data_IF_352094064476
#
_entry.id   IF_352094064476
#
_cell.length_a   1.000
_cell.length_b   1.000
_cell.length_c   1.000
_cell.angle_alpha   90.00
_cell.angle_beta   90.00
_cell.angle_gamma   90.00
#
_symmetry.space_group_name_H-M   'P 1'
#
loop_
_entity.id
_entity.type
_entity.pdbx_description
1 polymer ?
#
# COMPACT_ATOMS: atom_id res chain seq x y z
N UNK A 1 -22.39 72.39 21.18
CA UNK A 1 -22.59 71.87 19.60
C UNK A 1 -22.91 70.60 19.91
N UNK A 2 -23.50 69.57 20.13
CA UNK A 2 -24.82 69.36 19.31
C UNK A 2 -24.77 68.88 17.98
N UNK A 3 -25.45 67.73 17.82
CA UNK A 3 -25.52 67.20 16.71
C UNK A 3 -24.82 65.75 16.89
N UNK A 4 -25.97 64.28 17.24
CA UNK A 4 -26.74 63.70 17.03
C UNK A 4 -26.97 63.38 15.52
N UNK A 5 -26.36 62.03 15.67
CA UNK A 5 -28.10 61.55 14.51
C UNK A 5 -27.62 59.93 13.92
N UNK A 6 -28.00 58.87 14.68
CA UNK A 6 -28.76 57.52 13.92
C UNK A 6 -28.21 57.26 12.53
N UNK A 7 -27.71 55.87 12.70
CA UNK A 7 -27.97 54.63 11.59
C UNK A 7 -27.63 53.26 11.73
N UNK A 8 -28.28 52.73 12.67
CA UNK A 8 -29.15 51.57 11.44
C UNK A 8 -28.07 50.13 11.58
N UNK A 9 -28.47 49.03 12.15
CA UNK A 9 -27.80 47.67 12.07
C UNK A 9 -28.54 47.34 10.49
N UNK A 10 -27.63 46.95 9.77
CA UNK A 10 -28.61 45.85 8.29
C UNK A 10 -28.69 44.46 9.13
N UNK A 11 -30.00 44.22 9.06
CA UNK A 11 -30.63 43.00 8.86
C UNK A 11 -29.98 42.32 8.01
N UNK A 12 -29.50 41.30 7.68
CA UNK A 12 -29.38 40.36 6.63
C UNK A 12 -30.20 39.13 7.22
N UNK A 13 -31.44 39.12 5.96
CA UNK A 13 -32.03 38.23 5.49
C UNK A 13 -31.07 36.91 5.23
N UNK A 14 -31.59 35.95 6.17
CA UNK A 14 -31.49 34.37 5.62
C UNK A 14 -32.49 33.66 4.40
N UNK A 15 -31.88 33.93 2.77
CA UNK A 15 -32.50 33.14 2.51
C UNK A 15 -32.02 32.02 2.33
N UNK A 16 -33.19 30.90 2.70
CA UNK A 16 -33.51 29.63 2.75
C UNK A 16 -33.52 29.43 1.20
N UNK A 17 -32.12 28.70 0.00
CA UNK A 17 -32.15 28.37 -0.45
C UNK A 17 -32.69 26.97 -0.84
N UNK A 18 -33.45 26.29 -0.72
CA UNK A 18 -34.05 25.38 -1.29
C UNK A 18 -33.21 24.42 -1.99
N UNK A 19 -31.93 23.29 -1.91
CA UNK A 19 -31.59 22.65 -2.44
C UNK A 19 -32.65 21.65 -3.45
N UNK A 20 -32.43 21.37 -4.67
CA UNK A 20 -33.34 20.68 -4.95
C UNK A 20 -32.78 18.95 -5.23
N UNK A 21 -33.15 17.82 -4.61
CA UNK A 21 -32.57 16.64 -4.51
C UNK A 21 -32.90 16.48 -5.82
N UNK A 22 -32.07 16.19 -6.51
CA UNK A 22 -32.65 15.18 -8.06
C UNK A 22 -32.70 13.99 -7.82
N UNK A 23 -33.84 13.32 -7.58
CA UNK A 23 -34.10 12.14 -7.61
C UNK A 23 -34.06 11.25 -8.81
N UNK A 24 -33.31 10.39 -8.89
CA UNK A 24 -33.24 9.34 -10.14
C UNK A 24 -34.33 9.01 -10.66
N UNK A 25 -35.19 8.50 -11.42
CA UNK A 25 -36.36 8.25 -12.02
C UNK A 25 -36.26 6.66 -11.73
N UNK A 26 -36.44 5.83 -10.73
CA UNK A 26 -36.87 4.72 -10.26
C UNK A 26 -38.29 4.16 -11.24
N UNK A 27 -38.37 3.58 -12.36
CA UNK A 27 -39.76 3.41 -12.67
C UNK A 27 -40.12 2.10 -12.34
N UNK A 28 -41.23 2.01 -11.34
CA UNK A 28 -42.12 1.14 -11.31
C UNK A 28 -43.14 0.69 -11.52
N UNK A 29 -42.51 -0.80 -11.59
CA UNK A 29 -43.90 -1.58 -12.35
C UNK A 29 -43.74 -2.38 -11.25
N UNK A 30 -44.94 -2.93 -10.26
CA UNK A 30 -45.27 -4.14 -9.62
C UNK A 30 -45.64 -4.73 -10.28
N UNK A 31 -45.02 -6.28 -10.44
CA UNK A 31 -45.39 -7.82 -10.28
C UNK A 31 -44.53 -8.46 -9.24
N UNK A 32 -45.70 -9.20 -8.72
CA UNK A 32 -45.59 -10.50 -7.41
C UNK A 32 -44.62 -11.33 -7.79
N UNK A 33 -44.08 -11.52 -6.80
CA UNK A 33 -43.96 -12.51 -5.41
C UNK A 33 -42.86 -13.61 -6.03
N UNK A 34 -42.08 -14.00 -5.12
CA UNK A 34 -41.39 -15.16 -4.71
C UNK A 34 -40.17 -16.00 -5.63
N UNK A 35 -39.09 -16.43 -4.46
CA UNK A 35 -38.25 -16.85 -4.99
C UNK A 35 -36.49 -16.18 -4.68
N UNK A 36 -35.50 -16.92 -3.89
CA UNK A 36 -34.75 -16.39 -3.18
C UNK A 36 -33.66 -16.52 -4.01
N UNK A 37 -32.36 -15.57 -3.51
CA UNK A 37 -31.49 -15.75 -3.17
C UNK A 37 -30.28 -14.95 -2.79
N UNK A 38 -29.67 -14.39 -1.82
CA UNK A 38 -28.62 -13.27 -1.56
C UNK A 38 -27.92 -13.24 -2.23
N UNK A 39 -28.24 -12.36 -3.51
CA UNK A 39 -27.17 -11.41 -4.34
C UNK A 39 -27.08 -10.01 -3.80
N UNK A 40 -25.80 -10.07 -3.15
CA UNK A 40 -25.39 -8.25 -3.05
C UNK A 40 -25.24 -7.62 -4.13
N UNK A 41 -25.96 -6.46 -4.41
CA UNK A 41 -25.88 -5.61 -5.87
C UNK A 41 -24.65 -5.24 -6.38
N UNK A 42 -24.32 -6.16 -7.24
CA UNK A 42 -23.02 -5.89 -7.89
C UNK A 42 -22.84 -4.23 -8.78
N UNK A 43 -21.80 -3.68 -9.02
CA UNK A 43 -22.01 -2.56 -9.47
C UNK A 43 -21.93 -2.84 -11.26
N UNK A 44 -22.67 -2.75 -11.84
CA UNK A 44 -22.86 -3.40 -13.06
C UNK A 44 -22.46 -2.33 -14.04
N UNK A 45 -21.85 -0.94 -13.43
CA UNK A 45 -21.25 0.33 -14.80
C UNK A 45 -20.60 0.97 -14.41
N UNK A 46 -19.75 2.03 -14.86
CA UNK A 46 -18.56 2.76 -14.45
C UNK A 46 -19.59 3.84 -13.22
N UNK A 47 -18.74 3.95 -11.75
CA UNK A 47 -19.15 4.23 -10.91
C UNK A 47 -18.25 5.44 -10.54
N UNK A 48 -18.34 6.29 -9.73
CA UNK A 48 -17.19 7.38 -9.08
C UNK A 48 -18.12 7.91 -7.74
N UNK A 49 -16.73 8.02 -7.16
CA UNK A 49 -16.62 8.37 -5.64
C UNK A 49 -15.97 10.06 -5.18
N UNK A 50 -16.25 10.83 -4.21
CA UNK A 50 -15.37 11.15 -3.57
C UNK A 50 -15.47 11.08 -2.33
N UNK A 51 -14.57 10.87 -1.93
CA UNK A 51 -14.18 10.52 0.01
C UNK A 51 -13.45 11.69 0.66
N UNK A 52 -14.35 12.20 1.41
CA UNK A 52 -13.80 13.01 2.43
C UNK A 52 -12.53 12.28 3.85
N UNK A 53 -11.14 12.70 3.67
CA UNK A 53 -10.34 11.88 4.23
C UNK A 53 -9.48 12.93 5.12
N UNK A 54 -10.19 14.14 5.16
CA UNK A 54 -9.71 15.28 6.09
C UNK A 54 -9.56 15.65 7.00
N UNK A 55 -10.24 15.02 8.23
CA UNK A 55 -10.73 14.39 9.24
C UNK A 55 -9.86 13.01 10.06
N UNK A 56 -9.58 12.27 9.33
CA UNK A 56 -9.04 11.09 9.57
C UNK A 56 -9.32 10.34 8.68
N UNK A 57 -9.40 8.65 8.58
CA UNK A 57 -9.33 7.88 7.36
C UNK A 57 -10.61 7.75 7.64
N UNK A 58 -11.30 7.33 6.20
CA UNK A 58 -12.49 7.01 5.41
C UNK A 58 -12.19 5.74 4.98
N UNK A 59 -13.03 4.89 4.95
CA UNK A 59 -13.30 3.30 4.62
C UNK A 59 -14.47 3.26 3.38
N UNK A 60 -14.57 2.81 2.15
CA UNK A 60 -15.21 2.62 1.13
C UNK A 60 -15.39 1.49 1.25
N UNK A 61 -16.91 1.04 0.84
CA UNK A 61 -17.48 -0.54 0.02
C UNK A 61 -17.03 -0.49 -1.22
N UNK A 62 -16.79 -0.56 -2.11
CA UNK A 62 -16.48 -0.74 -3.71
C UNK A 62 -17.38 -1.54 -4.20
N UNK A 63 -18.38 -2.43 -3.02
CA UNK A 63 -19.72 -3.29 -4.04
C UNK A 63 -20.46 -2.32 -3.83
N UNK A 64 -20.84 -2.02 -2.32
CA UNK A 64 -22.04 -0.92 -2.26
C UNK A 64 -21.75 0.54 -2.76
N UNK A 65 -20.80 0.41 -3.12
CA UNK A 65 -20.88 2.05 -3.15
C UNK A 65 -20.52 3.44 -2.73
N UNK A 66 -20.43 2.94 -1.22
CA UNK A 66 -20.75 3.82 -0.49
C UNK A 66 -19.56 4.25 0.61
N UNK A 67 -19.40 5.44 1.44
CA UNK A 67 -18.39 5.47 2.98
C UNK A 67 -18.93 4.94 3.83
N UNK A 68 -18.20 3.64 4.69
CA UNK A 68 -18.65 3.19 5.76
C UNK A 68 -17.46 3.53 6.86
N UNK A 69 -18.38 3.18 7.80
CA UNK A 69 -17.26 2.56 9.21
C UNK A 69 -16.17 1.67 9.42
N UNK A 70 -14.91 1.88 10.40
CA UNK A 70 -14.24 0.78 10.18
C UNK A 70 -14.72 -0.53 10.49
N UNK A 71 -15.45 -0.51 10.92
CA UNK A 71 -16.21 -2.29 11.87
C UNK A 71 -17.25 -2.78 10.85
N UNK A 72 -17.25 -1.64 9.62
CA UNK A 72 -18.34 -2.36 8.23
C UNK A 72 -17.75 -2.96 7.62
N UNK A 73 -18.55 -3.43 6.19
CA UNK A 73 -17.52 -3.95 5.30
C UNK A 73 -17.41 -2.95 4.54
N UNK A 74 -15.66 -3.35 4.36
CA UNK A 74 -14.97 -2.39 3.25
C UNK A 74 -13.78 -2.90 2.85
N UNK A 75 -13.47 -1.93 1.57
CA UNK A 75 -12.39 -2.96 1.11
C UNK A 75 -11.44 -1.92 0.71
N UNK A 76 -11.82 -0.39 0.60
CA UNK A 76 -10.28 0.66 0.42
C UNK A 76 -10.71 1.55 1.36
N UNK A 77 -9.21 2.20 2.10
CA UNK A 77 -9.47 2.89 2.94
C UNK A 77 -8.61 4.61 2.56
N UNK A 78 -9.00 5.80 2.95
CA UNK A 78 -8.15 6.78 2.20
C UNK A 78 -7.73 7.35 3.40
N UNK A 79 -6.54 8.16 3.94
CA UNK A 79 -6.32 8.96 4.93
C UNK A 79 -5.26 9.58 4.23
N UNK A 80 -5.89 11.06 4.28
CA UNK A 80 -5.49 11.99 2.87
C UNK A 80 -5.18 11.42 1.75
N UNK A 81 -3.91 11.26 0.75
CA UNK A 81 -3.71 11.04 0.08
C UNK A 81 -2.87 9.48 0.09
N UNK A 82 -2.91 8.65 1.30
CA UNK A 82 -2.47 7.36 1.17
C UNK A 82 -4.02 6.65 1.25
N UNK A 83 -3.44 5.39 0.68
CA UNK A 83 -4.67 4.03 0.24
C UNK A 83 -4.12 2.67 0.86
N UNK A 84 -5.26 2.26 1.33
CA UNK A 84 -4.79 0.69 2.21
C UNK A 84 -6.27 0.11 1.96
N UNK A 85 -5.87 -1.26 1.71
CA UNK A 85 -6.89 -2.10 1.48
C UNK A 85 -7.21 -2.65 2.83
N UNK A 86 -8.19 -3.39 3.13
CA UNK A 86 -8.63 -4.32 4.15
C UNK A 86 -8.14 -5.36 4.51
N UNK A 87 -7.53 -6.11 5.54
CA UNK A 87 -7.10 -7.87 5.37
C UNK A 87 -7.47 -8.67 4.51
N UNK A 88 -8.54 -8.23 4.36
CA UNK A 88 -9.89 -9.79 3.62
C UNK A 88 -9.47 -9.17 2.03
N UNK A 89 -8.91 -7.66 1.52
CA UNK A 89 -9.00 -7.34 0.50
C UNK A 89 -7.16 -7.41 -0.15
N UNK A 90 -7.04 -7.71 -1.62
CA UNK A 90 -5.94 -7.76 -2.38
C UNK A 90 -5.98 -7.46 -3.56
N UNK A 91 -4.27 -6.25 -3.85
CA UNK A 91 -4.88 -5.73 -5.18
C UNK A 91 -3.44 -5.99 -5.94
N UNK A 92 -3.72 -6.49 -6.99
CA UNK A 92 -2.57 -6.04 -8.49
C UNK A 92 -2.59 -4.89 -9.55
N UNK A 93 -1.72 -4.97 -10.45
CA UNK A 93 -2.08 -3.63 -11.34
C UNK A 93 -2.55 -4.13 -12.27
N UNK A 94 -3.51 -3.33 -12.68
CA UNK A 94 -4.11 -3.24 -14.18
C UNK A 94 -3.65 -2.68 -15.42
N UNK A 95 -3.07 -1.53 -15.07
CA UNK A 95 -2.24 -0.96 -15.74
C UNK A 95 -1.16 0.15 -15.11
N UNK A 96 -0.14 -0.40 -15.17
CA UNK A 96 0.83 0.78 -14.79
C UNK A 96 1.08 2.08 -15.16
N UNK A 97 0.33 2.50 -15.98
CA UNK A 97 0.68 4.04 -16.58
C UNK A 97 1.99 4.52 -17.02
N UNK A 98 3.24 3.34 -17.89
CA UNK A 98 4.41 3.77 -18.15
C UNK A 98 4.95 4.55 -18.62
N UNK A 99 3.68 5.18 -19.39
CA UNK A 99 3.74 6.56 -20.36
C UNK A 99 3.77 7.18 -19.89
N UNK A 100 4.20 7.53 -17.85
CA UNK A 100 3.85 8.69 -17.19
C UNK A 100 5.58 9.22 -17.02
N UNK A 101 6.68 7.89 -17.45
CA UNK A 101 7.58 8.07 -16.70
C UNK A 101 8.78 8.02 -18.10
N UNK A 102 10.03 8.22 -18.05
CA UNK A 102 10.82 7.78 -19.07
C UNK A 102 11.73 6.43 -18.63
N UNK A 103 12.23 5.98 -19.39
CA UNK A 103 12.79 4.79 -19.24
C UNK A 103 14.12 4.35 -17.65
N UNK A 104 13.90 5.76 -17.16
CA UNK A 104 14.98 6.14 -15.86
C UNK A 104 13.96 6.15 -14.77
N UNK A 105 12.39 6.29 -14.59
CA UNK A 105 11.33 6.09 -13.55
C UNK A 105 11.14 7.62 -13.67
N UNK A 106 11.54 8.65 -14.08
CA UNK A 106 11.72 10.11 -13.81
C UNK A 106 10.46 10.16 -14.30
N UNK A 107 9.40 11.35 -14.20
CA UNK A 107 8.14 11.71 -14.22
C UNK A 107 8.76 12.59 -16.13
N UNK A 108 7.58 12.45 -16.48
CA UNK A 108 7.07 13.04 -17.58
C UNK A 108 6.35 14.17 -17.13
N UNK A 109 6.87 15.19 -16.90
CA UNK A 109 5.97 16.63 -16.52
C UNK A 109 4.76 17.01 -17.82
N UNK A 110 4.55 16.27 -18.91
CA UNK A 110 3.59 16.77 -20.26
C UNK A 110 2.39 15.63 -20.07
N UNK A 111 2.56 14.73 -19.43
CA UNK A 111 1.50 13.56 -19.64
C UNK A 111 0.58 14.09 -17.86
N UNK A 112 1.25 14.26 -16.66
CA UNK A 112 0.51 14.94 -16.01
C UNK A 112 -0.25 16.13 -15.80
N UNK A 113 0.07 17.27 -15.95
CA UNK A 113 -0.48 18.35 -16.62
C UNK A 113 -0.98 18.69 -17.54
N UNK A 114 -1.16 17.77 -18.53
CA UNK A 114 -2.20 17.48 -20.33
C UNK A 114 -3.01 16.46 -20.02
N UNK A 115 -2.77 15.61 -18.66
CA UNK A 115 -3.73 14.41 -18.92
C UNK A 115 -5.01 14.35 -19.07
N UNK A 116 -6.02 14.46 -19.84
CA UNK A 116 -7.59 14.50 -20.31
C UNK A 116 -8.14 13.27 -19.40
N UNK A 117 -9.20 13.43 -18.59
CA UNK A 117 -10.07 12.60 -17.95
C UNK A 117 -10.96 11.35 -18.86
N UNK A 118 -11.12 11.99 -19.84
CA UNK A 118 -11.87 11.29 -20.89
C UNK A 118 -11.18 10.09 -21.58
N UNK A 119 -9.86 10.69 -22.01
CA UNK A 119 -8.72 9.81 -22.47
C UNK A 119 -7.71 8.94 -21.68
N UNK A 120 -8.03 9.46 -20.39
CA UNK A 120 -7.82 8.06 -19.43
C UNK A 120 -8.77 7.17 -18.73
N UNK A 121 -10.14 7.62 -18.94
CA UNK A 121 -11.19 6.44 -18.78
C UNK A 121 -11.06 5.24 -19.99
N UNK A 122 -10.16 5.61 -20.96
CA UNK A 122 -9.75 4.25 -21.98
C UNK A 122 -8.59 3.45 -21.14
N UNK A 123 -7.72 3.77 -20.22
CA UNK A 123 -7.08 2.90 -19.86
C UNK A 123 -7.58 2.35 -19.09
N UNK A 124 -8.54 2.72 -17.71
CA UNK A 124 -9.30 1.99 -17.47
C UNK A 124 -10.33 0.94 -17.82
N UNK A 125 -10.97 1.18 -19.10
CA UNK A 125 -11.55 0.28 -19.73
C UNK A 125 -10.84 -0.67 -20.47
N UNK A 126 -9.67 -0.52 -20.90
CA UNK A 126 -8.86 -1.59 -21.32
C UNK A 126 -8.62 -2.50 -20.37
N UNK A 127 -7.95 -2.25 -19.50
CA UNK A 127 -8.03 -3.35 -18.18
C UNK A 127 -8.88 -4.74 -18.57
N UNK A 128 -8.39 -5.45 -19.22
CA UNK A 128 -9.36 -6.86 -18.98
C UNK A 128 -8.70 -8.00 -17.68
N UNK A 129 -7.62 -7.55 -17.45
CA UNK A 129 -7.16 -8.88 -16.27
C UNK A 129 -5.98 -8.07 -15.42
N UNK A 130 -5.73 -8.43 -14.39
CA UNK A 130 -4.36 -7.74 -13.46
C UNK A 130 -3.06 -8.82 -14.11
N UNK A 131 -2.13 -7.60 -13.93
CA UNK A 131 -0.75 -7.55 -14.41
C UNK A 131 0.44 -8.07 -13.10
N UNK A 132 0.59 -9.06 -13.24
CA UNK A 132 1.16 -9.75 -11.44
C UNK A 132 0.28 -9.99 -10.68
N UNK A 133 0.81 -10.61 -9.22
CA UNK A 133 0.57 -10.98 -8.44
C UNK A 133 -0.48 -10.10 -7.40
N UNK A 134 -1.52 -10.54 -6.92
CA UNK A 134 -2.05 -9.24 -6.29
C UNK A 134 -1.76 -9.72 -4.87
N UNK A 135 -1.62 -8.81 -4.12
CA UNK A 135 -0.64 -8.07 -2.92
C UNK A 135 -1.67 -7.73 -2.18
N UNK A 136 -1.63 -8.06 -0.47
CA UNK A 136 -2.98 -7.46 0.01
C UNK A 136 -1.61 -6.02 0.91
N UNK A 137 -2.22 -5.83 2.01
CA UNK A 137 -1.67 -5.12 2.88
C UNK A 137 0.02 -5.73 3.58
N UNK A 138 0.87 -5.57 4.13
CA UNK A 138 1.72 -6.33 4.71
C UNK A 138 3.02 -4.92 4.67
N UNK A 139 4.29 -5.29 5.34
CA UNK A 139 5.57 -4.24 5.93
C UNK A 139 6.72 -5.08 4.79
N UNK A 140 7.39 -3.90 3.88
CA UNK A 140 8.38 -3.91 3.25
C UNK A 140 9.32 -4.12 4.36
N UNK A 141 10.45 -4.58 4.08
CA UNK A 141 11.13 -4.91 5.23
C UNK A 141 12.57 -4.06 4.47
N UNK A 142 12.86 -3.08 6.01
CA UNK A 142 14.42 -2.86 5.34
C UNK A 142 15.70 -3.77 5.10
N UNK A 143 15.79 -4.81 5.63
CA UNK A 143 16.63 -6.06 5.32
C UNK A 143 15.79 -6.78 3.93
N UNK A 144 16.04 -6.03 2.79
CA UNK A 144 15.64 -7.43 1.34
C UNK A 144 15.71 -8.85 1.62
N UNK A 145 14.70 -9.60 0.67
CA UNK A 145 15.23 -10.66 0.43
C UNK A 145 16.36 -11.18 -0.27
N UNK A 146 17.38 -10.71 -0.13
CA UNK A 146 18.78 -10.86 -0.95
C UNK A 146 19.54 -11.22 -0.52
N UNK A 147 19.25 -11.99 1.05
CA UNK A 147 20.04 -12.67 1.81
C UNK A 147 19.98 -13.93 1.86
N UNK A 148 19.12 -14.74 0.89
CA UNK A 148 18.66 -16.34 -0.17
C UNK A 148 18.09 -15.89 -1.05
N UNK A 149 18.47 -17.10 -1.87
CA UNK A 149 18.26 -17.49 -3.36
C UNK A 149 17.02 -18.75 -3.07
N UNK A 150 16.00 -18.28 -3.96
CA UNK A 150 15.00 -19.29 -3.37
C UNK A 150 14.50 -20.27 -4.77
N UNK A 151 14.07 -21.62 -5.07
CA UNK A 151 13.69 -21.80 -6.62
C UNK A 151 13.13 -23.28 -6.08
N UNK A 152 13.16 -23.55 -7.54
CA UNK A 152 12.60 -25.33 -7.84
C UNK A 152 13.47 -26.26 -8.06
N UNK A 153 14.78 -25.77 -7.51
CA UNK A 153 15.93 -26.83 -7.11
C UNK A 153 16.29 -26.35 -5.46
N UNK A 154 15.48 -25.78 -4.98
CA UNK A 154 15.98 -25.76 -3.02
C UNK A 154 16.25 -24.36 -3.11
N UNK A 155 16.20 -23.84 -1.81
CA UNK A 155 17.38 -22.71 -1.10
C UNK A 155 18.87 -22.88 -0.63
N UNK A 156 19.07 -21.79 -0.81
CA UNK A 156 20.66 -21.45 -0.70
C UNK A 156 20.94 -19.66 -0.09
N UNK A 157 21.59 -19.65 1.19
CA UNK A 157 21.61 -18.62 1.27
C UNK A 157 22.79 -17.58 0.37
N UNK A 158 22.89 -16.16 1.02
CA UNK A 158 24.00 -15.47 -0.08
C UNK A 158 24.87 -14.62 0.93
N UNK A 159 25.49 -15.62 1.29
CA UNK A 159 26.63 -15.17 2.55
C UNK A 159 27.33 -13.72 2.16
N UNK A 160 27.88 -13.47 0.96
CA UNK A 160 28.25 -12.20 0.23
C UNK A 160 27.26 -10.87 1.32
N UNK A 161 26.02 -10.87 0.76
CA UNK A 161 25.07 -9.95 0.88
C UNK A 161 25.04 -9.59 2.57
N UNK A 162 25.54 -8.32 3.38
CA UNK A 162 25.34 -8.00 4.17
C UNK A 162 24.81 -6.53 4.05
N UNK A 163 24.29 -6.46 5.88
CA UNK A 163 23.57 -5.24 5.93
C UNK A 163 24.07 -4.57 7.64
N UNK A 164 24.17 -3.06 7.50
CA UNK A 164 24.26 -2.52 9.27
C UNK A 164 22.86 -2.59 9.37
N UNK A 165 22.71 -3.13 10.60
CA UNK A 165 21.33 -2.81 11.63
C UNK A 165 22.03 -1.53 12.76
N UNK A 166 21.19 -0.69 12.59
CA UNK A 166 21.19 -0.09 14.02
C UNK A 166 20.40 -0.52 14.69
N UNK A 167 20.79 -0.53 16.27
CA UNK A 167 19.56 -0.80 17.33
C UNK A 167 18.86 -0.42 17.49
N UNK A 168 17.56 -0.87 18.20
CA UNK A 168 16.40 -0.31 18.59
C UNK A 168 16.61 1.19 19.58
N UNK A 169 17.64 0.43 20.56
CA UNK A 169 17.92 1.78 21.57
C UNK A 169 18.50 3.05 21.05
N UNK A 170 19.51 2.47 19.70
CA UNK A 170 20.01 3.74 18.93
C UNK A 170 21.06 4.17 19.14
N UNK A 171 22.37 3.26 20.23
CA UNK A 171 23.13 3.44 20.64
C UNK A 171 24.10 2.35 19.94
N UNK A 172 24.12 1.54 19.74
CA UNK A 172 25.15 -0.02 19.32
C UNK A 172 24.34 0.24 17.69
N UNK A 173 25.21 -0.74 17.02
CA UNK A 173 24.93 -1.19 15.55
C UNK A 173 25.67 -2.74 15.51
N UNK A 174 25.05 -3.52 14.00
CA UNK A 174 25.95 -5.23 14.10
C UNK A 174 26.13 -5.05 12.32
N UNK A 175 26.97 -5.58 12.47
CA UNK A 175 27.01 -5.79 10.27
C UNK A 175 26.48 -6.97 10.73
N UNK A 176 25.40 -7.22 9.71
CA UNK A 176 24.19 -8.50 9.99
C UNK A 176 24.52 -9.26 8.17
N UNK A 177 24.23 -10.51 8.37
CA UNK A 177 24.55 -11.31 7.37
C UNK A 177 23.55 -12.58 7.82
N UNK A 178 23.71 -13.75 6.48
CA UNK A 178 22.83 -14.91 6.68
C UNK A 178 23.79 -15.56 6.14
N UNK A 179 24.98 -16.53 7.25
CA UNK A 179 25.91 -17.50 7.07
C UNK A 179 25.82 -18.70 6.85
N UNK A 180 24.69 -19.44 7.08
CA UNK A 180 24.67 -20.79 6.36
C UNK A 180 23.35 -21.29 6.44
N UNK A 181 22.75 -22.34 5.47
CA UNK A 181 21.62 -22.66 5.50
C UNK A 181 21.80 -24.16 6.03
N UNK A 182 20.81 -24.68 6.64
CA UNK A 182 20.73 -26.54 6.76
C UNK A 182 19.46 -26.65 6.14
N UNK A 183 19.56 -27.90 5.41
CA UNK A 183 18.10 -28.50 4.92
C UNK A 183 17.61 -29.34 6.13
N UNK A 184 16.26 -29.23 6.81
CA UNK A 184 15.60 -29.61 7.70
C UNK A 184 14.64 -30.71 7.07
N UNK A 185 14.16 -31.91 7.62
CA UNK A 185 13.41 -32.38 7.29
C UNK A 185 11.67 -31.85 6.75
N UNK A 186 11.40 -30.93 7.39
CA UNK A 186 10.20 -30.06 7.91
C UNK A 186 10.31 -28.33 7.53
N UNK A 187 11.25 -28.28 6.85
CA UNK A 187 12.18 -26.82 6.48
C UNK A 187 13.53 -26.56 6.04
N UNK A 188 13.65 -25.67 7.14
CA UNK A 188 15.26 -25.27 6.97
C UNK A 188 15.43 -24.26 8.38
N UNK A 189 16.38 -24.95 8.77
CA UNK A 189 17.57 -24.02 10.01
C UNK A 189 18.53 -22.99 9.18
N UNK A 190 18.56 -21.90 8.97
CA UNK A 190 19.29 -20.63 9.00
C UNK A 190 20.18 -20.14 10.09
N UNK A 191 21.03 -19.94 10.35
CA UNK A 191 22.77 -19.28 11.23
C UNK A 191 22.91 -18.08 10.34
N UNK A 192 21.92 -17.02 11.24
CA UNK A 192 22.79 -15.54 11.16
C UNK A 192 23.93 -15.14 12.31
N UNK A 193 24.76 -14.03 11.32
CA UNK A 193 25.71 -13.67 12.53
C UNK A 193 26.02 -11.99 12.43
N UNK A 194 25.95 -11.59 13.32
CA UNK A 194 26.00 -10.11 14.11
C UNK A 194 27.42 -9.66 14.65
N UNK A 195 28.22 -8.78 13.67
CA UNK A 195 29.55 -8.98 14.16
C UNK A 195 29.49 -7.27 15.39
N UNK A 196 28.83 -7.10 16.39
CA UNK A 196 28.24 -5.89 16.89
C UNK A 196 29.49 -5.12 17.26
N UNK A 197 29.31 -3.66 17.24
CA UNK A 197 29.42 -2.94 17.41
C UNK A 197 28.60 -2.54 18.82
N UNK A 198 29.09 -2.57 19.84
CA UNK A 198 28.24 -2.04 21.29
C UNK A 198 28.25 -0.57 21.21
N UNK A 199 27.45 -0.28 22.40
CA UNK A 199 27.54 1.31 22.93
C UNK A 199 29.12 1.49 23.13
N UNK A 200 29.22 3.23 22.56
CA UNK A 200 30.80 3.52 22.77
C UNK A 200 31.91 3.07 22.01
N UNK A 201 31.80 2.04 21.26
CA UNK A 201 32.71 1.05 20.35
C UNK A 201 32.69 1.74 18.55
N UNK A 202 33.91 1.73 18.25
CA UNK A 202 34.34 2.57 17.31
C UNK A 202 34.10 1.69 16.37
N UNK A 203 34.32 0.29 16.35
CA UNK A 203 34.70 -0.43 15.34
C UNK A 203 33.60 -1.74 15.60
N UNK A 204 33.14 -2.24 14.51
CA UNK A 204 33.00 -3.82 14.58
C UNK A 204 33.40 -4.79 15.06
N UNK A 205 32.74 -5.79 16.15
CA UNK A 205 33.75 -6.69 16.46
C UNK A 205 34.04 -7.89 15.56
N UNK A 206 35.32 -8.48 15.37
CA UNK A 206 35.76 -9.30 14.62
C UNK A 206 35.52 -10.63 15.20
N UNK A 207 34.71 -10.78 16.27
CA UNK A 207 34.34 -12.25 16.79
C UNK A 207 32.62 -11.79 16.42
N UNK A 208 31.69 -12.92 15.42
CA UNK A 208 30.68 -12.61 15.57
C UNK A 208 29.93 -13.25 16.56
N UNK A 209 28.62 -12.85 16.87
CA UNK A 209 27.19 -13.32 17.62
C UNK A 209 26.56 -14.30 16.98
N UNK A 210 26.29 -15.43 17.20
CA UNK A 210 24.96 -16.04 15.84
C UNK A 210 24.29 -16.49 16.38
N UNK A 211 23.11 -16.52 15.84
CA UNK A 211 21.77 -17.38 16.37
C UNK A 211 21.14 -18.25 15.06
N UNK A 212 20.50 -19.25 15.47
CA UNK A 212 19.63 -20.51 14.45
C UNK A 212 18.32 -20.42 14.35
N UNK A 213 17.94 -20.19 13.01
CA UNK A 213 16.53 -19.86 13.45
C UNK A 213 15.89 -20.81 11.97
N UNK A 214 15.02 -21.52 13.10
CA UNK A 214 14.37 -22.66 12.18
C UNK A 214 12.80 -21.88 11.21
N UNK A 215 13.45 -22.03 10.23
CA UNK A 215 12.41 -22.14 8.84
C UNK A 215 11.34 -23.12 8.52
N UNK A 216 10.48 -23.16 9.51
CA UNK A 216 9.41 -24.98 8.92
C UNK A 216 8.25 -24.19 7.89
N UNK A 217 7.74 -25.10 6.97
CA UNK A 217 6.71 -24.26 5.94
C UNK A 217 5.62 -24.40 6.60
N UNK A 218 5.16 -24.54 7.99
CA UNK A 218 4.08 -24.30 8.77
C UNK A 218 3.70 -22.73 8.89
N UNK A 219 2.87 -22.15 9.92
CA UNK A 219 2.90 -20.93 10.55
C UNK A 219 3.93 -20.50 11.08
N UNK A 220 4.77 -19.15 10.51
CA UNK A 220 6.34 -18.80 10.36
C UNK A 220 6.62 -18.88 11.80
N UNK A 221 7.30 -19.26 12.50
CA UNK A 221 7.97 -18.78 13.72
C UNK A 221 8.49 -17.97 14.01
N UNK A 222 8.27 -16.73 14.93
CA UNK A 222 8.45 -15.41 15.07
C UNK A 222 9.78 -15.74 16.09
N UNK A 223 10.96 -15.16 15.88
CA UNK A 223 12.02 -15.08 16.90
C UNK A 223 12.24 -13.40 16.57
N UNK A 224 12.23 -12.86 18.06
CA UNK A 224 13.77 -11.57 17.82
C UNK A 224 15.11 -12.13 18.58
N UNK A 225 15.67 -10.95 18.18
CA UNK A 225 17.08 -10.83 18.98
C UNK A 225 17.64 -9.65 19.03
N UNK A 226 17.95 -9.28 20.59
CA UNK A 226 18.51 -8.15 20.42
C UNK A 226 20.27 -8.16 20.58
N UNK A 227 20.74 -7.48 19.97
CA UNK A 227 22.86 -7.16 20.36
C UNK A 227 22.92 -6.90 21.43
N UNK A 228 22.37 -6.14 22.33
CA UNK A 228 22.73 -5.34 23.77
C UNK A 228 22.84 -6.63 24.63
N UNK A 229 21.16 -7.46 24.13
CA UNK A 229 21.02 -8.51 25.38
C UNK A 229 20.66 -9.55 24.47
N UNK A 230 21.56 -10.34 23.71
CA UNK A 230 21.40 -11.52 23.13
C UNK A 230 20.32 -12.37 23.66
N UNK A 231 20.06 -12.91 24.66
CA UNK A 231 19.48 -13.65 25.47
C UNK A 231 17.86 -13.21 24.82
N UNK A 232 17.57 -11.81 25.12
CA UNK A 232 16.13 -11.35 24.78
C UNK A 232 15.90 -11.89 23.32
N UNK A 233 14.48 -12.52 23.59
CA UNK A 233 14.22 -13.09 22.41
C UNK A 233 12.61 -13.21 22.28
N UNK A 234 12.33 -11.74 23.24
CA UNK A 234 10.78 -11.46 22.98
C UNK A 234 10.07 -10.33 22.30
N UNK A 235 9.74 -10.55 21.12
CA UNK A 235 9.32 -9.65 20.25
C UNK A 235 8.33 -9.01 20.57
N UNK A 236 7.89 -9.11 22.41
CA UNK A 236 6.53 -8.01 22.66
C UNK A 236 7.61 -6.82 23.67
N UNK A 237 8.79 -7.40 23.58
CA UNK A 237 9.88 -6.03 24.57
C UNK A 237 9.93 -4.64 23.92
N UNK A 238 10.44 -4.09 24.05
CA UNK A 238 10.91 -2.74 23.48
C UNK A 238 12.88 -3.19 23.04
N UNK A 239 13.02 -3.99 23.43
CA UNK A 239 15.09 -3.87 22.59
C UNK A 239 15.23 -5.69 22.19
N UNK A 240 14.16 -5.53 21.27
CA UNK A 240 14.88 -6.46 20.41
C UNK A 240 15.57 -5.48 19.04
N UNK A 241 16.21 -6.07 18.21
CA UNK A 241 16.80 -5.37 16.84
C UNK A 241 16.35 -5.91 16.08
N UNK A 242 16.34 -7.30 15.45
CA UNK A 242 15.55 -7.46 14.69
C UNK A 242 15.04 -8.88 14.95
N UNK A 243 13.77 -9.26 14.31
CA UNK A 243 12.63 -10.05 14.12
C UNK A 243 13.10 -11.12 12.80
N UNK A 244 12.51 -12.71 13.07
CA UNK A 244 12.90 -13.25 12.07
C UNK A 244 11.73 -13.45 12.24
N UNK A 245 10.83 -13.66 11.23
CA UNK A 245 9.03 -14.39 10.80
C UNK A 245 9.17 -14.91 9.41
N UNK A 246 9.43 -16.71 9.36
CA UNK A 246 10.00 -17.06 8.14
C UNK A 246 10.93 -16.52 7.15
N UNK A 247 10.65 -16.56 5.77
CA UNK A 247 11.62 -15.85 5.34
C UNK A 247 11.83 -14.37 5.19
N UNK A 248 11.15 -13.05 6.37
CA UNK A 248 11.02 -12.53 6.81
C UNK A 248 11.66 -11.74 7.56
N UNK A 249 12.50 -10.54 7.73
CA UNK A 249 13.48 -10.35 8.45
C UNK A 249 13.48 -9.11 8.84
N UNK A 250 12.99 -8.49 9.88
CA UNK A 250 12.46 -7.42 10.45
C UNK A 250 13.37 -6.18 11.11
N UNK A 251 12.88 -5.20 11.38
CA UNK A 251 13.71 -4.36 12.20
C UNK A 251 12.59 -3.94 13.07
N UNK A 252 13.44 -3.60 14.32
CA UNK A 252 12.75 -3.04 15.71
C UNK A 252 12.35 -1.30 15.00
N UNK A 253 12.12 -0.66 14.42
CA UNK A 253 11.63 0.75 13.73
C UNK A 253 10.67 0.59 12.61
N UNK A 254 10.15 1.60 11.93
CA UNK A 254 9.50 2.21 11.76
C UNK A 254 8.09 1.59 11.63
N UNK A 255 7.50 0.81 10.66
CA UNK A 255 5.89 0.06 11.06
C UNK A 255 6.12 -1.43 12.12
N UNK A 256 7.07 -2.13 12.02
CA UNK A 256 7.28 -2.67 12.34
C UNK A 256 7.35 -3.23 14.35
N UNK A 257 8.11 -1.85 14.69
CA UNK A 257 8.08 -1.86 16.18
C UNK A 257 8.49 -0.39 16.73
N UNK A 258 8.52 0.06 17.53
CA UNK A 258 8.67 1.30 18.66
C UNK A 258 9.73 2.05 18.64
N UNK A 259 10.78 0.67 18.30
CA UNK A 259 12.30 1.55 18.36
C UNK A 259 12.98 2.34 17.32
N UNK A 260 14.41 2.37 17.56
CA UNK A 260 15.27 3.30 16.55
C UNK A 260 15.97 2.25 15.69
N UNK A 261 15.64 1.28 15.37
CA UNK A 261 15.97 0.46 14.46
C UNK A 261 16.42 0.11 12.99
N UNK A 262 17.26 0.74 12.73
CA UNK A 262 17.02 0.59 11.21
C UNK A 262 18.19 -0.12 10.27
N UNK A 263 18.13 -0.12 8.98
CA UNK A 263 19.19 -0.84 8.22
C UNK A 263 19.53 -0.33 7.13
N UNK A 264 20.82 -0.49 7.18
CA UNK A 264 21.68 0.04 5.77
C UNK A 264 21.98 -1.67 4.67
N UNK A 265 21.91 -1.52 3.51
CA UNK A 265 22.52 -2.20 2.63
C UNK A 265 23.45 -2.07 2.12
N UNK A 266 24.59 -3.11 2.19
CA UNK A 266 25.95 -3.04 2.31
C UNK A 266 26.25 -3.17 0.61
N UNK A 267 26.89 -2.61 -0.10
CA UNK A 267 27.79 -2.99 -1.70
C UNK A 267 28.41 -3.55 -1.73
N UNK A 268 29.23 -3.60 -0.24
CA UNK A 268 30.84 -4.75 -0.03
C UNK A 268 30.99 -4.71 1.37
N UNK A 269 31.29 -5.35 1.89
CA UNK A 269 31.73 -6.32 3.49
C UNK A 269 32.21 -5.01 3.78
N UNK A 270 33.68 -4.45 3.32
CA UNK A 270 34.27 -3.60 4.15
C UNK A 270 34.18 -2.32 3.69
N UNK A 271 33.14 -2.01 2.66
CA UNK A 271 32.80 -0.37 2.51
C UNK A 271 32.70 0.58 3.62
N UNK A 272 32.22 -0.54 5.18
CA UNK A 272 32.26 0.67 6.39
C UNK A 272 32.91 0.07 7.34
N UNK A 273 33.70 0.72 8.20
CA UNK A 273 34.50 -0.13 9.84
C UNK A 273 33.29 0.30 10.93
N UNK A 274 32.47 0.91 10.69
CA UNK A 274 31.44 1.47 11.62
C UNK A 274 29.97 2.00 11.18
N UNK A 275 29.17 1.54 12.19
CA UNK A 275 27.63 2.24 11.56
C UNK A 275 27.61 3.49 11.97
N UNK A 276 28.21 3.77 12.29
CA UNK A 276 28.50 5.54 12.47
C UNK A 276 28.59 6.23 11.62
N UNK A 277 29.58 5.48 10.32
CA UNK A 277 29.85 5.97 8.93
C UNK A 277 29.16 6.11 7.69
N UNK A 278 28.01 4.97 7.88
CA UNK A 278 26.58 5.09 7.60
C UNK A 278 25.71 6.76 7.35
N UNK A 279 25.97 6.98 5.78
CA UNK A 279 25.48 8.22 5.64
C UNK A 279 24.07 8.09 6.37
N UNK A 280 23.50 9.35 7.33
CA UNK A 280 22.25 9.59 8.18
C UNK A 280 21.01 9.24 6.96
N UNK A 281 21.11 9.84 5.99
CA UNK A 281 19.90 9.59 4.35
C UNK A 281 19.66 8.85 3.94
N UNK A 282 20.77 7.49 3.67
CA UNK A 282 20.86 6.07 3.48
C UNK A 282 20.22 4.94 3.89
N UNK A 283 20.13 5.31 5.47
CA UNK A 283 19.14 4.30 6.36
C UNK A 283 17.97 4.33 5.88
N UNK A 284 17.33 2.75 6.08
CA UNK A 284 15.91 2.52 6.15
C UNK A 284 15.52 1.94 6.79
N UNK A 285 14.28 2.03 7.49
CA UNK A 285 12.95 1.11 8.41
C UNK A 285 11.97 0.91 7.54
N UNK A 286 11.29 -0.47 8.32
CA UNK A 286 10.52 -1.02 7.65
C UNK A 286 9.09 -0.13 7.80
N UNK A 287 8.46 -0.68 6.41
CA UNK A 287 7.99 0.39 6.28
C UNK A 287 6.47 0.00 5.37
N UNK A 288 5.09 -0.01 5.70
CA UNK A 288 3.97 -0.40 5.15
C UNK A 288 3.92 -0.52 3.85
N UNK A 289 3.64 -1.89 3.29
CA UNK A 289 3.51 -2.27 1.99
C UNK A 289 2.07 -2.78 1.83
N UNK A 290 1.73 -2.07 0.62
CA UNK A 290 0.37 -2.48 -0.23
C UNK A 290 0.36 -2.32 -1.91
N UNK A 291 -0.26 -2.70 -2.86
CA UNK A 291 -0.37 -2.06 -4.03
C UNK A 291 0.17 -0.59 -4.07
N UNK A 292 -0.51 0.25 -3.66
CA UNK A 292 -0.60 1.82 -3.48
C UNK A 292 0.76 2.31 -3.03
N UNK A 293 1.44 1.31 -2.36
CA UNK A 293 3.14 1.78 -1.83
C UNK A 293 3.93 1.63 -2.46
N UNK A 294 3.76 0.14 -2.92
CA UNK A 294 4.85 -0.04 -4.27
C UNK A 294 4.89 0.72 -5.79
N UNK A 295 2.95 0.78 -6.11
CA UNK A 295 2.75 1.80 -7.13
C UNK A 295 2.21 3.06 -6.79
N UNK A 296 2.42 3.90 -6.05
CA UNK A 296 1.90 5.26 -5.97
C UNK A 296 1.10 5.84 -6.73
N UNK A 297 -0.31 6.26 -6.85
CA UNK A 297 -1.52 6.33 -7.75
C UNK A 297 -0.97 8.47 -8.09
N UNK A 298 0.54 8.46 -7.51
CA UNK A 298 0.54 10.04 -7.49
C UNK A 298 1.60 10.83 -7.61
N UNK A 299 2.20 11.91 -7.97
CA UNK A 299 3.48 11.99 -7.82
C UNK A 299 3.03 13.66 -7.76
N UNK A 300 4.21 14.24 -6.52
CA UNK A 300 4.10 15.61 -6.01
C UNK A 300 4.54 16.49 -6.85
N UNK A 301 4.23 18.03 -6.93
CA UNK A 301 5.05 18.87 -7.79
C UNK A 301 5.33 18.60 -9.35
N UNK A 302 4.09 17.77 -9.73
CA UNK A 302 4.62 16.83 -11.67
C UNK A 302 4.72 18.35 -12.27
N UNK A 303 3.80 19.32 -12.59
CA UNK A 303 3.94 20.30 -13.34
C UNK A 303 5.89 20.55 -13.49
N UNK A 304 6.87 20.70 -12.43
CA UNK A 304 7.80 20.86 -12.62
C UNK A 304 8.19 22.38 -12.49
N UNK A 305 6.78 23.32 -11.91
CA UNK A 305 7.33 24.35 -10.95
C UNK A 305 7.60 23.88 -9.61
N UNK A 306 8.44 24.99 -9.03
CA UNK A 306 8.57 24.24 -7.86
C UNK A 306 7.96 25.14 -6.40
N UNK A 307 6.70 26.17 -7.22
CA UNK A 307 5.94 26.75 -6.24
C UNK A 307 5.02 26.64 -6.43
N UNK A 308 4.67 25.17 -7.64
CA UNK A 308 3.73 23.98 -7.42
C UNK A 308 3.48 23.15 -6.50
N UNK A 309 2.77 23.05 -5.55
CA UNK A 309 2.96 22.02 -4.19
C UNK A 309 1.98 21.13 -4.44
N UNK A 310 1.21 20.89 -5.48
CA UNK A 310 -0.07 20.25 -5.94
C UNK A 310 0.39 18.46 -6.24
N UNK A 311 -0.50 17.68 -5.63
CA UNK A 311 -0.53 16.36 -5.86
C UNK A 311 -1.45 15.73 -7.26
N UNK A 312 -0.79 15.20 -8.20
CA UNK A 312 -1.17 14.49 -9.50
C UNK A 312 -1.46 13.37 -9.75
N UNK A 313 -2.46 13.13 -9.91
CA UNK A 313 -2.73 11.75 -10.27
C UNK A 313 -1.91 11.29 -11.07
N UNK A 314 -1.57 9.71 -11.70
CA UNK A 314 -0.73 8.99 -12.54
C UNK A 314 -1.67 8.30 -13.48
N UNK A 315 -2.85 8.03 -12.85
CA UNK A 315 -3.84 7.54 -13.48
C UNK A 315 -3.92 5.63 -13.23
N UNK A 316 -2.95 5.45 -12.98
CA UNK A 316 -2.76 3.78 -12.41
C UNK A 316 -3.70 3.46 -12.65
N UNK A 317 -4.07 1.83 -12.75
CA UNK A 317 -5.40 1.47 -12.67
C UNK A 317 -5.04 0.37 -11.71
N UNK A 318 -5.51 0.09 -11.00
CA UNK A 318 -5.38 -1.01 -9.84
C UNK A 318 -6.90 -1.63 -10.04
N UNK A 319 -6.29 -3.33 -9.71
CA UNK A 319 -7.65 -4.53 -9.53
C UNK A 319 -7.61 -4.88 -8.25
N UNK A 320 -8.53 -4.76 -7.90
CA UNK A 320 -8.79 -5.45 -6.14
C UNK A 320 -9.88 -6.29 -6.38
N UNK A 321 -9.24 -7.42 -5.68
CA UNK A 321 -9.83 -8.43 -5.16
C UNK A 321 -10.84 -8.06 -3.57
N UNK A 322 -11.81 -8.18 -3.31
CA UNK A 322 -12.80 -7.77 -2.92
C UNK A 322 -12.81 -8.61 -1.35
N UNK A 323 -12.03 -9.82 -1.61
CA UNK A 323 -12.16 -11.10 -0.70
C UNK A 323 -11.12 -11.81 -1.31
N UNK A 324 -10.02 -11.81 -0.91
CA UNK A 324 -9.19 -12.91 -1.32
C UNK A 324 -9.09 -14.82 -1.07
N UNK A 325 -9.95 -14.50 0.00
CA UNK A 325 -10.34 -16.20 0.40
C UNK A 325 -11.22 -16.94 -0.24
N UNK A 326 -11.97 -15.99 -1.36
CA UNK A 326 -13.05 -16.20 -2.13
C UNK A 326 -12.99 -16.54 -4.07
N UNK A 327 -12.68 -17.30 -4.28
CA UNK A 327 -12.97 -17.88 -5.89
C UNK A 327 -14.35 -16.96 -6.58
N UNK A 328 -15.01 -16.62 -5.60
CA UNK A 328 -16.26 -15.89 -6.43
C UNK A 328 -16.22 -14.80 -6.54
N UNK A 329 -15.71 -13.99 -5.61
CA UNK A 329 -14.90 -12.47 -5.49
C UNK A 329 -15.28 -11.45 -6.60
N UNK A 330 -15.42 -10.15 -6.28
CA UNK A 330 -15.72 -9.11 -7.24
C UNK A 330 -14.22 -8.39 -7.58
N UNK A 331 -13.40 -8.51 -8.86
CA UNK A 331 -12.67 -8.02 -8.61
C UNK A 331 -12.51 -6.68 -9.34
N UNK A 332 -12.52 -5.73 -8.98
CA UNK A 332 -12.88 -4.44 -9.20
C UNK A 332 -11.84 -3.59 -9.89
N UNK A 333 -11.60 -2.88 -10.79
CA UNK A 333 -10.78 -1.75 -11.41
C UNK A 333 -10.99 -0.62 -10.40
N UNK A 334 -9.87 0.22 -10.20
CA UNK A 334 -10.28 1.23 -9.49
C UNK A 334 -8.86 2.13 -10.16
N UNK A 335 -9.16 3.70 -10.45
CA UNK A 335 -8.85 4.36 -11.12
C UNK A 335 -8.76 5.90 -9.69
N UNK A 336 -7.99 6.38 -9.61
CA UNK A 336 -7.85 7.83 -8.27
C UNK A 336 -7.48 8.91 -9.32
N UNK A 337 -8.23 9.44 -9.18
CA UNK A 337 -8.17 10.41 -10.40
C UNK A 337 -8.28 12.24 -10.15
N UNK A 338 -8.42 11.67 -8.75
CA UNK A 338 -7.80 13.73 -7.89
C UNK A 338 -7.89 13.47 -6.46
N UNK A 339 -6.64 14.01 -5.75
CA UNK A 339 -6.98 14.17 -4.23
C UNK A 339 -7.85 15.48 -3.99
N UNK A 340 -8.41 16.10 -4.75
CA UNK A 340 -8.68 17.47 -4.41
C UNK A 340 -10.46 17.16 -4.76
N UNK A 341 -11.47 17.82 -4.11
CA UNK A 341 -12.77 18.09 -4.07
C UNK A 341 -13.14 18.57 -5.64
N UNK A 342 -13.58 17.99 -5.85
CA UNK A 342 -13.78 18.56 -7.76
C UNK A 342 -14.77 19.65 -7.74
N UNK A 343 -15.53 20.64 -6.83
CA UNK A 343 -16.17 21.84 -6.73
C UNK A 343 -15.30 22.72 -5.91
N UNK A 344 -14.79 22.35 -4.73
CA UNK A 344 -14.18 23.07 -3.79
C UNK A 344 -12.62 23.61 -3.69
N UNK A 345 -12.06 22.32 -4.50
CA UNK A 345 -10.70 22.35 -4.47
C UNK A 345 -9.96 21.87 -3.03
N UNK A 346 -10.96 21.83 -2.40
CA UNK A 346 -10.22 21.20 -0.74
C UNK A 346 -9.61 20.01 -1.16
N UNK A 347 -8.49 19.95 -0.42
CA UNK A 347 -7.53 18.87 -0.13
C UNK A 347 -8.03 17.44 0.23
N UNK A 348 -7.49 16.53 0.56
CA UNK A 348 -8.26 15.17 1.07
C UNK A 348 -9.29 15.17 0.95
N UNK A 349 -9.84 15.46 -0.33
CA UNK A 349 -11.38 14.63 -0.78
C UNK A 349 -11.10 13.96 -2.29
N UNK A 350 -10.84 12.88 -1.92
CA UNK A 350 -10.16 11.78 -2.95
C UNK A 350 -10.88 11.09 -4.24
N UNK A 351 -11.35 11.80 -4.94
CA UNK A 351 -11.92 11.19 -6.38
C UNK A 351 -11.31 10.25 -6.57
N UNK A 352 -12.41 9.32 -7.26
CA UNK A 352 -11.85 8.26 -7.30
C UNK A 352 -12.71 7.32 -8.95
N UNK A 353 -12.63 6.72 -9.55
CA UNK A 353 -13.38 5.91 -10.56
C UNK A 353 -13.94 4.69 -10.45
N UNK A 354 -14.29 3.70 -10.58
CA UNK A 354 -14.01 2.30 -10.41
C UNK A 354 -15.56 1.49 -11.15
N UNK A 355 -14.93 0.21 -11.65
CA UNK A 355 -16.31 -0.86 -12.20
C UNK A 355 -15.62 -1.95 -12.02
N UNK A 356 -16.51 -2.99 -12.20
CA UNK A 356 -16.25 -4.85 -12.39
C UNK A 356 -15.18 -4.96 -13.45
N UNK A 357 -14.22 -5.89 -13.00
CA UNK A 357 -13.46 -6.29 -14.25
C UNK A 357 -14.28 -7.15 -14.88
N UNK A 358 -15.10 -6.96 -15.81
CA UNK A 358 -15.98 -7.76 -16.62
C UNK A 358 -14.96 -9.08 -17.05
N UNK A 359 -14.72 -9.89 -16.87
CA UNK A 359 -14.11 -11.48 -17.42
C UNK A 359 -14.80 -11.26 -18.98
N UNK A 360 -13.71 -11.10 -19.96
CA UNK A 360 -14.60 -11.51 -21.21
C UNK A 360 -14.30 -13.10 -21.54
N UNK A 361 -15.80 -13.46 -21.06
CA UNK A 361 -15.52 -14.37 -21.67
C UNK A 361 -16.29 -14.62 -23.09
N UNK A 362 -15.16 -15.16 -23.77
CA UNK A 362 -15.81 -15.40 -25.25
C UNK A 362 -17.00 -16.51 -25.30
N UNK A 363 -17.69 -16.50 -24.87
CA UNK A 363 -18.99 -17.14 -24.51
C UNK A 363 -20.18 -16.71 -24.67
N UNK A 364 -20.32 -14.82 -24.27
CA UNK A 364 -21.30 -14.12 -24.31
C UNK A 364 -21.79 -14.08 -25.59
N UNK A 365 -20.79 -14.07 -26.73
CA UNK A 365 -20.99 -13.35 -28.17
C UNK A 365 -22.11 -14.65 -28.75
N UNK A 366 -21.76 -16.27 -28.31
CA UNK A 366 -22.10 -16.84 -28.94
C UNK A 366 -23.60 -17.49 -28.71
N UNK A 367 -24.79 -16.86 -27.98
CA UNK A 367 -25.87 -17.06 -26.89
C UNK A 367 -27.19 -15.84 -27.98
N UNK A 368 -26.11 -14.70 -27.88
CA UNK A 368 -27.12 -13.54 -29.10
C UNK A 368 -27.20 -14.08 -30.47
N UNK A 369 -26.85 -15.24 -31.00
CA UNK A 369 -27.17 -15.52 -32.20
C UNK A 369 -28.42 -16.24 -32.61
N UNK A 370 -28.15 -17.29 -31.46
CA UNK A 370 -29.73 -18.11 -32.06
C UNK A 370 -30.81 -17.78 -31.29
N UNK A 371 -30.88 -16.86 -30.75
CA UNK A 371 -32.79 -16.66 -30.58
C UNK A 371 -33.40 -15.22 -31.44
N UNK A 372 -33.07 -15.74 -33.35
CA UNK A 372 -33.93 -14.83 -34.09
C UNK A 372 -34.62 -16.15 -35.29
N UNK A 373 -36.06 -16.43 -34.58
CA UNK A 373 -36.57 -16.90 -35.84
C UNK A 373 -36.55 -18.35 -35.91
N UNK A 374 -37.67 -19.62 -35.80
CA UNK A 374 -39.11 -18.67 -36.56
C UNK A 374 -39.93 -19.21 -35.34
#
# INVERSE_FOLDING_TARGET
MIFDSNRKLPTLLASASVAMLLAGCSDSDSSGSNGGDGDEPKPSALQTAVVDASSGTAYFNLVDGNVVGENDTWHVSFNRYNVTLNDQAEGAIGDEQAEYYDDDGALIASFFVNADLADELNSLNAVSEATGDFVGNGIKSAIDGRWYVGGRNGFAVVPENYWIVGSAEGNSYAKFHAASFTAAQSGADVTFEFFVQADGETTFSDTPLSTTVSMSGGSPTTTCYGFDDPSNTDCSSAGWDVKFQGFNIFVNGGVSGDGAAKAYNLETVDEVTSGAEVNPNAWQTDKESSIFTDFVWQEYQASGDPSDHSLYPNYRVYVIDTDKDSDEDELIKLQITSYYDPDTGASANVSFRYLPLTETTEEQSCCDFLKVNP
#
